data_IF_787923326888
#
_entry.id   IF_787923326888
#
_cell.length_a   1.000
_cell.length_b   1.000
_cell.length_c   1.000
_cell.angle_alpha   90.00
_cell.angle_beta   90.00
_cell.angle_gamma   90.00
#
_symmetry.space_group_name_H-M   'P 1'
#
loop_
_entity.id
_entity.type
_entity.pdbx_description
1 polymer ?
#
# COMPACT_ATOMS: atom_id res chain seq x y z
N UNK A 1 -2.42 -28.76 -16.38
CA UNK A 1 -1.33 -27.95 -15.90
C UNK A 1 -1.88 -26.91 -16.71
N UNK A 2 -2.49 -25.96 -15.41
CA UNK A 2 -3.03 -24.52 -16.12
C UNK A 2 -1.88 -24.24 -16.41
N UNK A 3 -1.68 -23.00 -17.56
CA UNK A 3 -0.64 -21.97 -18.31
C UNK A 3 -1.00 -21.04 -17.11
N UNK A 4 0.31 -20.24 -16.47
CA UNK A 4 0.71 -18.94 -15.88
C UNK A 4 0.08 -17.87 -17.19
N UNK A 5 -0.43 -17.12 -17.14
CA UNK A 5 -0.60 -15.88 -18.07
C UNK A 5 0.92 -15.37 -18.48
N UNK A 6 1.29 -15.14 -19.62
CA UNK A 6 2.18 -14.32 -19.99
C UNK A 6 2.23 -13.00 -19.97
N UNK A 7 2.12 -12.54 -18.87
CA UNK A 7 2.26 -10.75 -18.95
C UNK A 7 3.41 -10.11 -19.20
N UNK A 8 3.64 -10.08 -20.83
CA UNK A 8 4.73 -9.56 -21.42
C UNK A 8 3.77 -7.90 -21.40
N UNK A 9 4.26 -6.52 -20.68
CA UNK A 9 3.72 -5.62 -20.45
C UNK A 9 4.35 -4.72 -21.83
N UNK A 10 4.38 -5.28 -22.81
CA UNK A 10 3.71 -4.32 -24.50
C UNK A 10 2.61 -4.05 -24.45
N UNK A 11 1.99 -3.63 -23.80
CA UNK A 11 0.81 -3.56 -24.15
C UNK A 11 0.10 -2.29 -24.78
N UNK A 12 1.03 -1.54 -25.41
CA UNK A 12 0.92 -0.33 -26.17
C UNK A 12 0.56 0.69 -25.38
N UNK A 13 0.63 0.72 -24.18
CA UNK A 13 -0.57 1.65 -23.31
C UNK A 13 0.92 2.89 -23.26
N UNK A 14 1.20 4.10 -22.75
CA UNK A 14 1.79 5.13 -22.44
C UNK A 14 1.72 5.07 -20.68
N UNK A 15 3.02 5.66 -19.93
CA UNK A 15 3.20 5.73 -19.03
C UNK A 15 2.20 6.99 -18.43
N UNK A 16 2.20 6.93 -17.50
CA UNK A 16 0.79 7.82 -16.88
C UNK A 16 2.28 8.81 -16.11
N UNK A 17 1.53 9.89 -15.63
CA UNK A 17 2.55 11.04 -15.20
C UNK A 17 3.19 10.36 -13.82
N UNK A 18 4.32 10.38 -13.22
CA UNK A 18 5.03 10.45 -12.51
C UNK A 18 5.17 11.97 -11.54
N UNK A 19 5.00 12.27 -10.43
CA UNK A 19 5.22 12.94 -9.33
C UNK A 19 5.94 12.48 -8.20
N UNK A 20 7.51 12.96 -7.88
CA UNK A 20 8.24 12.07 -7.16
C UNK A 20 8.44 13.59 -6.16
N UNK A 21 7.59 12.92 -4.61
CA UNK A 21 7.97 14.15 -3.53
C UNK A 21 8.99 13.76 -2.62
N UNK A 22 10.07 14.18 -2.09
CA UNK A 22 10.90 13.76 -1.01
C UNK A 22 10.40 13.79 0.25
N UNK A 23 9.98 14.73 0.39
CA UNK A 23 9.30 15.14 1.96
C UNK A 23 8.03 15.40 2.03
N UNK A 24 6.80 14.53 1.29
CA UNK A 24 5.39 14.33 2.17
C UNK A 24 5.10 12.66 2.26
N UNK A 25 4.82 12.70 3.80
CA UNK A 25 4.31 10.72 3.66
C UNK A 25 3.47 10.28 3.13
N UNK A 26 3.28 9.01 2.55
CA UNK A 26 2.31 8.49 2.18
C UNK A 26 0.86 8.79 3.20
N UNK A 27 1.29 9.07 4.24
CA UNK A 27 0.19 9.02 5.31
C UNK A 27 -0.43 10.31 4.74
N UNK A 28 -0.15 11.54 4.83
CA UNK A 28 -0.28 12.90 4.54
C UNK A 28 -1.23 12.91 3.85
N UNK A 29 -1.04 12.23 2.41
CA UNK A 29 -2.10 12.40 1.21
C UNK A 29 -3.29 11.95 1.22
N UNK A 30 -4.25 13.20 1.58
CA UNK A 30 -5.54 12.91 1.61
C UNK A 30 -6.28 12.42 0.06
N UNK A 31 -5.78 12.55 -0.90
CA UNK A 31 -6.65 12.49 -1.99
C UNK A 31 -5.72 11.55 -3.00
N UNK A 32 -5.42 10.59 -2.64
CA UNK A 32 -4.60 9.42 -3.21
C UNK A 32 -4.74 7.99 -2.54
N UNK A 33 -4.53 7.06 -3.88
CA UNK A 33 -4.54 5.79 -2.81
C UNK A 33 -2.95 5.55 -2.17
N UNK A 34 -3.59 5.37 -0.96
CA UNK A 34 -2.11 5.24 -0.45
C UNK A 34 -1.56 3.53 -0.30
N UNK A 35 -0.46 3.21 -0.32
CA UNK A 35 0.07 1.48 -0.25
C UNK A 35 0.27 1.45 1.11
N UNK A 36 -0.27 -0.08 1.70
CA UNK A 36 -0.03 0.10 3.13
C UNK A 36 0.87 -1.85 2.51
N UNK A 37 1.67 -1.83 3.58
CA UNK A 37 1.86 -3.37 3.66
C UNK A 37 0.74 -4.48 4.25
N UNK A 38 0.68 -5.51 3.89
CA UNK A 38 0.74 -6.60 4.73
C UNK A 38 1.29 -7.62 4.88
N UNK A 39 1.97 -8.44 5.76
CA UNK A 39 2.76 -9.42 6.08
C UNK A 39 1.65 -10.66 6.08
N UNK A 40 2.25 -12.07 5.67
CA UNK A 40 1.64 -12.77 5.90
C UNK A 40 1.10 -13.59 7.42
N UNK A 41 1.61 -12.84 8.67
CA UNK A 41 0.92 -12.96 9.75
C UNK A 41 0.03 -11.92 9.84
N UNK A 42 -0.59 -10.92 9.45
CA UNK A 42 -1.19 -9.75 9.43
C UNK A 42 -0.33 -8.32 10.09
N UNK A 43 1.03 -8.76 9.95
CA UNK A 43 1.92 -7.48 10.22
C UNK A 43 2.16 -7.62 11.57
N UNK A 44 3.06 -6.98 11.81
CA UNK A 44 3.93 -6.64 13.22
C UNK A 44 2.93 -5.75 14.54
N UNK A 45 1.73 -5.57 13.70
CA UNK A 45 1.29 -4.11 14.68
C UNK A 45 0.58 -4.26 16.26
N UNK A 46 0.12 -6.16 16.52
CA UNK A 46 -0.10 -6.54 17.58
C UNK A 46 1.40 -7.40 18.63
N UNK A 47 2.53 -6.90 17.63
CA UNK A 47 3.63 -7.64 18.15
C UNK A 47 4.87 -6.47 18.00
N UNK A 48 5.76 -6.95 17.72
CA UNK A 48 7.42 -5.68 17.75
C UNK A 48 7.55 -5.39 16.33
N UNK A 49 6.60 -5.17 15.86
CA UNK A 49 6.39 -4.55 14.13
C UNK A 49 6.64 -2.76 14.55
N UNK A 50 7.04 -1.96 13.75
CA UNK A 50 7.08 -0.51 14.11
C UNK A 50 7.24 -0.05 13.08
N UNK A 51 7.01 -0.29 11.65
CA UNK A 51 7.71 0.01 10.24
C UNK A 51 6.09 0.65 9.44
N UNK A 52 6.32 0.74 8.49
CA UNK A 52 5.34 1.93 7.52
C UNK A 52 4.03 0.89 8.12
N UNK A 53 3.80 0.09 8.14
CA UNK A 53 2.00 -0.74 7.79
C UNK A 53 2.05 -0.42 9.88
N UNK A 54 2.67 -0.80 10.81
CA UNK A 54 1.83 -0.78 11.84
C UNK A 54 2.35 0.35 12.42
N UNK A 55 3.02 1.33 11.93
CA UNK A 55 2.72 3.32 12.31
C UNK A 55 1.30 3.51 11.96
N UNK A 56 1.25 2.80 10.58
CA UNK A 56 -0.39 2.72 9.91
C UNK A 56 -1.62 2.69 10.57
N UNK A 57 -1.50 1.54 11.08
CA UNK A 57 -2.21 1.11 12.01
C UNK A 57 -2.36 1.35 13.33
N UNK A 58 -1.63 2.08 13.86
CA UNK A 58 -1.27 2.54 15.34
C UNK A 58 -2.18 4.22 14.94
N UNK A 59 -1.46 4.74 13.88
CA UNK A 59 -2.62 5.98 13.76
C UNK A 59 -3.84 5.70 13.47
N UNK A 60 -4.41 4.90 12.90
CA UNK A 60 -5.79 4.73 12.21
C UNK A 60 -6.34 3.59 12.78
N UNK A 61 -6.50 3.30 14.00
CA UNK A 61 -6.75 1.90 14.95
C UNK A 61 -8.27 0.97 14.52
N UNK A 62 -8.75 1.76 13.43
CA UNK A 62 -10.52 0.88 12.70
C UNK A 62 -9.90 0.37 11.48
N UNK A 63 -8.49 0.08 11.32
CA UNK A 63 -7.72 -1.00 10.05
C UNK A 63 -7.39 -1.89 11.30
N UNK A 64 -7.62 -2.48 11.92
CA UNK A 64 -7.28 -2.90 13.02
C UNK A 64 -8.13 -4.33 12.52
N UNK A 65 -9.49 -3.91 12.54
CA UNK A 65 -10.85 -4.72 12.11
C UNK A 65 -10.26 -5.59 10.73
N UNK A 66 -9.37 -4.92 10.21
CA UNK A 66 -9.15 -5.96 8.83
C UNK A 66 -8.11 -7.24 9.50
N UNK A 67 -7.66 -7.01 10.41
CA UNK A 67 -7.01 -8.37 11.19
C UNK A 67 -8.04 -9.21 11.35
N UNK A 68 -9.29 -9.09 11.61
CA UNK A 68 -10.47 -9.38 11.96
C UNK A 68 -10.91 -10.75 10.54
N UNK A 69 -11.21 -9.90 9.68
CA UNK A 69 -11.88 -10.33 8.63
C UNK A 69 -11.62 -10.26 7.55
N UNK A 70 -10.13 -10.26 6.99
CA UNK A 70 -9.62 -10.91 6.23
C UNK A 70 -8.36 -11.80 6.06
N UNK A 71 -9.00 -12.86 5.64
CA UNK A 71 -7.60 -13.78 5.49
C UNK A 71 -6.50 -13.21 4.84
N UNK A 72 -5.43 -14.48 4.70
CA UNK A 72 -4.04 -14.13 3.86
C UNK A 72 -4.62 -13.84 2.39
N UNK A 73 -3.40 -12.87 2.01
CA UNK A 73 -3.56 -12.76 0.76
C UNK A 73 -2.82 -13.34 -0.43
N UNK A 74 -3.62 -13.27 -1.47
CA UNK A 74 -3.17 -14.74 -2.66
C UNK A 74 -2.61 -13.39 -3.27
N UNK A 75 -1.28 -14.06 -4.75
CA UNK A 75 -0.58 -12.98 -5.40
C UNK A 75 -1.45 -12.43 -6.20
N UNK A 76 -2.90 -12.35 -6.06
CA UNK A 76 -3.66 -11.70 -7.37
C UNK A 76 -4.95 -11.27 -6.61
N UNK A 77 -4.64 -10.50 -4.88
CA UNK A 77 -5.66 -10.56 -4.07
C UNK A 77 -5.28 -9.05 -3.68
N UNK A 78 -6.09 -8.34 -2.83
CA UNK A 78 -5.48 -7.13 -2.59
C UNK A 78 -6.74 -6.57 -1.64
N UNK A 79 -6.47 -6.40 -0.78
CA UNK A 79 -7.75 -5.03 0.87
C UNK A 79 -6.94 -3.63 0.56
N UNK A 80 -9.03 -3.04 0.34
CA UNK A 80 -9.60 -2.04 0.05
C UNK A 80 -9.57 -1.61 1.49
N UNK A 81 -9.05 -0.50 2.50
CA UNK A 81 -9.17 0.11 3.39
C UNK A 81 -10.00 1.49 3.37
N UNK A 82 -11.04 2.12 3.11
CA UNK A 82 -11.49 3.06 2.63
C UNK A 82 -12.38 3.76 4.03
N UNK A 83 -12.20 5.23 4.38
CA UNK A 83 -12.90 5.42 5.00
C UNK A 83 -12.12 5.89 6.73
N UNK A 84 -11.51 5.06 6.50
CA UNK A 84 -10.31 5.24 8.12
C UNK A 84 -10.07 6.50 8.44
N UNK A 85 -10.26 6.62 9.40
CA UNK A 85 -9.77 7.85 10.00
C UNK A 85 -8.64 8.29 10.72
N UNK A 86 -8.03 9.36 11.26
CA UNK A 86 -6.89 8.91 11.78
C UNK A 86 -7.15 9.95 12.86
N UNK A 87 -6.42 9.22 14.23
CA UNK A 87 -6.72 9.45 15.38
C UNK A 87 -5.16 10.07 16.08
N UNK A 88 -4.33 9.75 15.23
CA UNK A 88 -2.73 10.18 16.22
C UNK A 88 -1.69 10.71 15.80
N UNK A 89 -1.33 12.30 15.93
CA UNK A 89 -0.18 12.44 15.29
C UNK A 89 0.96 11.67 15.81
N UNK A 90 2.35 11.98 15.39
CA UNK A 90 3.51 10.83 15.48
C UNK A 90 4.58 11.73 15.12
N UNK A 91 5.91 10.97 15.66
CA UNK A 91 7.35 11.10 15.47
C UNK A 91 8.02 10.37 15.30
N UNK A 92 8.90 10.23 14.83
CA UNK A 92 9.89 9.06 14.55
C UNK A 92 9.15 7.72 13.70
N UNK A 93 10.13 6.87 13.55
CA UNK A 93 9.76 5.52 12.86
C UNK A 93 10.64 4.64 13.74
N UNK A 94 9.91 3.32 13.48
CA UNK A 94 10.65 2.51 14.27
C UNK A 94 11.06 2.23 15.44
N UNK A 95 12.09 2.15 15.77
CA UNK A 95 13.02 1.96 17.86
C UNK A 95 12.77 3.68 18.34
N UNK A 96 12.39 4.95 17.71
CA UNK A 96 12.31 5.99 18.11
C UNK A 96 10.74 6.68 17.57
N UNK A 97 9.94 5.75 17.24
CA UNK A 97 8.16 5.73 16.77
C UNK A 97 7.79 6.24 18.49
N UNK A 98 6.88 7.46 18.33
CA UNK A 98 6.43 8.16 19.71
C UNK A 98 5.33 8.82 19.30
N UNK A 99 3.67 8.17 19.96
CA UNK A 99 3.04 9.74 20.04
C UNK A 99 3.43 10.54 20.51
N UNK A 100 3.10 11.75 19.22
CA UNK A 100 3.08 13.03 19.54
C UNK A 100 2.26 13.87 20.07
N UNK A 101 1.11 13.72 19.64
CA UNK A 101 0.14 14.60 20.21
C UNK A 101 -1.55 13.77 19.47
N UNK A 102 -2.60 13.84 19.84
CA UNK A 102 -4.52 13.90 19.22
C UNK A 102 -4.04 14.75 17.76
N UNK A 103 -4.67 13.77 16.76
CA UNK A 103 -5.04 14.37 15.51
C UNK A 103 -6.41 14.33 15.15
N UNK A 104 -6.61 15.71 14.80
CA UNK A 104 -8.10 15.92 13.96
C UNK A 104 -8.47 16.52 12.48
N UNK A 105 -8.74 14.71 12.12
CA UNK A 105 -8.65 14.44 11.10
C UNK A 105 -9.66 15.43 10.22
N UNK A 106 -9.62 16.10 9.77
CA UNK A 106 -10.30 17.26 8.61
C UNK A 106 -10.44 16.92 7.85
N UNK A 107 -10.64 15.41 7.23
CA UNK A 107 -10.45 14.81 5.80
C UNK A 107 -11.93 15.01 5.62
N UNK A 108 -12.53 15.62 4.34
CA UNK A 108 -13.91 15.46 4.08
C UNK A 108 -14.71 14.15 3.94
N UNK A 109 -15.88 13.86 4.05
CA UNK A 109 -16.36 12.78 3.86
C UNK A 109 -17.43 12.46 2.59
N UNK A 110 -17.63 11.18 2.65
CA UNK A 110 -18.58 11.17 1.15
C UNK A 110 -19.78 10.82 1.97
N UNK A 111 -20.72 10.91 0.76
CA UNK A 111 -22.40 10.92 1.05
C UNK A 111 -22.96 9.64 1.52
N UNK A 112 -21.77 8.81 2.11
CA UNK A 112 -22.11 7.47 2.95
C UNK A 112 -21.36 8.12 4.33
N UNK A 113 -21.21 9.15 4.64
CA UNK A 113 -20.39 9.35 6.18
C UNK A 113 -18.60 8.78 6.16
N UNK A 114 -18.11 8.29 5.11
CA UNK A 114 -16.66 8.18 5.23
C UNK A 114 -15.35 8.59 4.93
N UNK A 115 -14.48 8.78 5.82
CA UNK A 115 -13.97 9.87 5.21
C UNK A 115 -12.84 9.43 3.76
N UNK A 116 -12.85 10.55 2.82
CA UNK A 116 -11.90 10.70 1.86
C UNK A 116 -10.60 9.72 2.05
N UNK A 117 -10.65 8.88 2.39
CA UNK A 117 -9.14 8.15 2.79
C UNK A 117 -8.42 7.09 1.78
N UNK A 118 -8.86 6.17 0.95
CA UNK A 118 -9.21 5.24 0.49
C UNK A 118 -7.02 4.68 0.58
N UNK A 119 -6.86 3.42 1.23
CA UNK A 119 -6.02 2.85 1.43
C UNK A 119 -6.00 1.31 0.60
N UNK A 120 -5.15 0.93 -0.11
CA UNK A 120 -4.41 -0.16 -0.39
C UNK A 120 -3.69 -0.61 0.23
N UNK A 121 -4.07 -2.25 0.73
CA UNK A 121 -2.88 -3.32 1.78
C UNK A 121 -2.61 -3.98 0.40
N UNK A 122 -1.15 -3.95 0.53
CA UNK A 122 -0.59 -5.25 -0.47
C UNK A 122 1.13 -5.69 -0.09
N UNK A 123 0.98 -6.68 -0.36
CA UNK A 123 2.19 -7.66 -0.12
C UNK A 123 3.25 -7.66 -0.68
N UNK A 124 4.62 -7.56 -0.59
CA UNK A 124 5.70 -7.79 -1.73
C UNK A 124 6.07 -8.97 -1.30
N UNK A 125 7.35 -9.56 -1.78
CA UNK A 125 8.04 -10.75 -1.50
C UNK A 125 9.20 -10.87 -0.79
N UNK A 126 9.47 -11.64 0.14
CA UNK A 126 10.34 -11.69 0.84
C UNK A 126 11.60 -11.65 0.53
N UNK A 127 12.35 -11.15 -0.37
CA UNK A 127 13.90 -11.79 -0.76
C UNK A 127 15.08 -12.51 0.27
N UNK A 128 15.19 -13.28 0.55
CA UNK A 128 16.53 -14.05 1.14
C UNK A 128 17.59 -13.78 0.15
N UNK A 129 17.82 -13.94 -0.60
CA UNK A 129 18.46 -13.34 -1.65
C UNK A 129 18.32 -12.62 -2.52
N UNK A 130 18.12 -11.06 -2.47
CA UNK A 130 18.27 -10.71 -3.69
C UNK A 130 18.62 -10.79 -4.52
N UNK A 131 19.71 -11.44 -5.36
CA UNK A 131 19.60 -11.61 -6.94
C UNK A 131 18.66 -11.88 -7.62
N UNK A 132 17.16 -13.41 -6.39
CA UNK A 132 16.83 -13.46 -7.34
C UNK A 132 15.35 -12.57 -7.69
N UNK A 133 14.98 -11.59 -7.41
CA UNK A 133 13.94 -11.28 -7.34
C UNK A 133 14.30 -10.53 -9.35
N UNK A 134 15.26 -10.32 -9.64
CA UNK A 134 15.47 -10.47 -11.23
C UNK A 134 14.86 -11.44 -12.00
N UNK A 135 14.65 -12.59 -11.60
CA UNK A 135 13.54 -13.75 -12.40
C UNK A 135 12.46 -13.29 -12.40
N UNK A 136 12.03 -13.57 -13.93
CA UNK A 136 10.94 -13.10 -14.53
C UNK A 136 10.35 -13.79 -13.96
N UNK A 137 9.48 -14.87 -12.77
CA UNK A 137 8.87 -14.86 -12.07
C UNK A 137 8.44 -14.47 -10.74
N UNK A 138 9.28 -13.57 -10.03
CA UNK A 138 9.39 -12.72 -9.13
C UNK A 138 8.58 -11.01 -9.80
N UNK A 139 9.46 -10.78 -10.86
CA UNK A 139 9.15 -9.93 -11.59
C UNK A 139 7.50 -9.82 -11.60
N UNK A 140 6.87 -11.01 -12.49
CA UNK A 140 5.40 -11.19 -13.08
C UNK A 140 4.68 -11.42 -11.67
N UNK A 141 5.56 -11.58 -10.72
CA UNK A 141 4.44 -12.09 -9.37
C UNK A 141 4.15 -10.33 -8.89
N UNK A 142 5.21 -9.42 -8.90
CA UNK A 142 5.21 -7.92 -8.35
C UNK A 142 4.56 -7.05 -9.18
N UNK A 143 4.96 -7.66 -9.94
CA UNK A 143 3.50 -6.72 -11.70
C UNK A 143 1.95 -7.44 -11.20
N UNK A 144 2.25 -8.41 -11.03
CA UNK A 144 0.27 -8.53 -11.07
C UNK A 144 -0.49 -8.32 -10.08
N UNK A 145 0.88 -8.21 -8.70
CA UNK A 145 0.38 -7.73 -7.46
C UNK A 145 -0.17 -6.61 -7.53
N UNK A 146 1.00 -5.19 -7.97
CA UNK A 146 1.03 -3.83 -8.41
C UNK A 146 -0.77 -3.55 -9.27
N UNK A 147 -0.94 -4.51 -9.95
CA UNK A 147 -1.88 -4.34 -11.03
C UNK A 147 -2.65 -4.52 -10.76
N UNK A 148 -3.10 -5.59 -9.79
CA UNK A 148 -4.11 -5.96 -9.01
C UNK A 148 -4.81 -4.80 -8.39
N UNK A 149 -3.79 -4.10 -7.42
CA UNK A 149 -3.81 -3.25 -6.52
C UNK A 149 -4.23 -2.05 -7.22
N UNK A 150 -3.99 -1.08 -8.22
CA UNK A 150 -3.58 0.07 -8.87
C UNK A 150 -4.65 -0.24 -10.08
N UNK A 151 -5.43 -1.27 -10.69
CA UNK A 151 -5.95 -1.09 -11.83
C UNK A 151 -7.61 -0.21 -10.99
N UNK A 152 -7.79 0.53 -11.63
CA UNK A 152 -9.50 1.21 -11.63
C UNK A 152 -10.71 0.28 -11.53
N UNK A 153 -10.93 0.21 -10.48
CA UNK A 153 -12.33 -0.67 -10.29
C UNK A 153 -13.52 0.28 -11.03
N UNK A 154 -14.15 0.29 -11.34
CA UNK A 154 -15.18 1.40 -11.89
C UNK A 154 -16.11 1.17 -10.71
N UNK A 155 -15.98 1.64 -9.68
CA UNK A 155 -17.18 1.84 -8.82
C UNK A 155 -18.54 3.03 -9.53
N UNK A 156 -18.90 2.45 -9.61
CA UNK A 156 -20.62 3.37 -10.51
C UNK A 156 -21.21 4.08 -9.59
N UNK A 157 -20.09 5.03 -8.66
CA UNK A 157 -20.78 6.18 -8.05
C UNK A 157 -19.91 7.02 -7.69
N UNK A 158 -18.60 7.02 -8.11
CA UNK A 158 -17.75 8.70 -8.00
C UNK A 158 -17.18 8.79 -9.94
N UNK A 159 -18.03 10.17 -9.99
CA UNK A 159 -17.74 10.95 -11.14
C UNK A 159 -16.30 10.26 -11.40
N UNK A 160 -15.77 10.14 -12.87
CA UNK A 160 -14.72 10.38 -13.23
C UNK A 160 -13.67 10.76 -13.03
N UNK A 161 -13.64 10.75 -11.59
CA UNK A 161 -12.11 11.52 -10.43
C UNK A 161 -10.94 9.86 -10.68
N UNK A 162 -10.32 10.28 -11.62
CA UNK A 162 -8.78 9.51 -11.66
C UNK A 162 -8.12 9.97 -10.66
N UNK A 163 -7.95 9.14 -9.30
CA UNK A 163 -7.10 9.13 -8.05
C UNK A 163 -5.84 8.72 -8.50
N UNK A 164 -4.78 9.59 -8.37
CA UNK A 164 -3.11 9.27 -8.09
C UNK A 164 -3.59 7.96 -7.18
N UNK A 165 -1.96 7.72 -7.48
CA UNK A 165 -1.48 6.45 -6.63
C UNK A 165 -0.31 6.96 -5.56
N UNK A 166 -0.27 7.38 -4.66
CA UNK A 166 0.84 7.06 -3.50
C UNK A 166 1.37 6.56 -3.62
N UNK A 167 2.46 6.19 -3.55
CA UNK A 167 3.06 4.92 -3.00
C UNK A 167 4.68 5.30 -3.67
N UNK A 168 5.62 4.47 -2.44
CA UNK A 168 7.19 4.89 -2.21
C UNK A 168 8.14 3.32 -2.41
N UNK A 169 9.16 2.82 -1.93
CA UNK A 169 10.07 1.81 -1.55
C UNK A 169 9.34 0.68 -1.09
N UNK A 170 8.48 0.01 -2.15
CA UNK A 170 7.75 -1.30 -2.09
C UNK A 170 8.39 -2.28 -1.69
N UNK A 171 8.79 -2.77 -0.72
CA UNK A 171 9.03 -3.98 -0.05
C UNK A 171 10.63 -3.67 -0.37
N UNK A 172 11.21 -2.75 -0.30
CA UNK A 172 12.51 -2.57 -0.19
C UNK A 172 13.52 -2.16 0.70
N UNK A 173 12.75 -2.07 1.82
CA UNK A 173 13.27 -2.60 3.37
C UNK A 173 13.61 -3.40 4.51
N UNK A 174 12.98 -3.79 5.06
CA UNK A 174 12.64 -5.02 5.80
C UNK A 174 12.29 -6.29 4.73
N UNK A 175 11.96 -5.95 3.31
CA UNK A 175 11.77 -6.88 2.46
C UNK A 175 12.75 -7.40 1.24
N UNK A 176 13.94 -6.45 1.42
CA UNK A 176 15.05 -6.74 0.70
C UNK A 176 14.94 -6.61 -0.51
N UNK A 177 14.02 -6.00 -1.32
CA UNK A 177 13.44 -5.30 -2.44
C UNK A 177 14.41 -4.50 -3.30
N UNK A 178 14.97 -4.42 -4.50
CA UNK A 178 15.69 -3.43 -4.61
C UNK A 178 14.69 -1.86 -4.99
N UNK A 179 15.05 -0.98 -5.04
CA UNK A 179 14.31 0.61 -4.98
C UNK A 179 14.53 0.23 -6.89
N UNK A 180 15.20 0.78 -7.64
CA UNK A 180 15.56 0.34 -8.86
C UNK A 180 15.00 -0.18 -10.01
N UNK A 181 14.43 -1.49 -9.43
CA UNK A 181 13.62 -2.78 -9.42
C UNK A 181 12.10 -2.38 -9.56
N UNK A 182 11.61 -1.70 -8.34
CA UNK A 182 10.42 -1.55 -8.13
C UNK A 182 10.12 -0.15 -8.27
N UNK A 183 11.12 1.07 -8.67
CA UNK A 183 10.61 2.26 -8.19
C UNK A 183 11.83 3.20 -9.16
N UNK A 184 11.64 4.30 -9.91
CA UNK A 184 13.00 5.03 -10.81
C UNK A 184 13.17 6.12 -9.78
N UNK A 185 14.71 5.94 -9.39
CA UNK A 185 15.31 6.56 -8.40
C UNK A 185 15.54 8.44 -9.18
#
# INVERSE_FOLDING_TARGET
>A
MPCSPQYVMSNGKPMWPIIQQSLVRLQQLSAARSVTYRDLEGGGVLGSGCVQEEIRFSICPEMLVSLLVCEMMKPDECIFLIGCERYSSYKGYANNFEFDNDYRDDTPKDNWGRKWCHLVAMDAIYFRNPSIQYDMKYINRELIKAYTCFRLRKVATIHQTLFGIATGNWGCGAFNGDKQLKDED
#
